data_IF_185758417966
#
_entry.id   IF_185758417966
#
_cell.length_a   1.000
_cell.length_b   1.000
_cell.length_c   1.000
_cell.angle_alpha   90.00
_cell.angle_beta   90.00
_cell.angle_gamma   90.00
#
_symmetry.space_group_name_H-M   'P 1'
#
loop_
_entity.id
_entity.type
_entity.pdbx_description
1 polymer ?
#
# COMPACT_ATOMS: atom_id res chain seq x y z
N UNK A 1 -41.29 -8.38 10.81
CA UNK A 1 -40.80 -7.78 9.86
C UNK A 1 -39.37 -8.06 9.98
N UNK A 2 -38.84 -9.22 9.53
CA UNK A 2 -37.03 -9.49 9.45
C UNK A 2 -36.28 -8.39 8.55
N UNK A 3 -35.66 -7.39 9.41
CA UNK A 3 -34.96 -6.40 9.14
C UNK A 3 -33.93 -7.25 7.78
N UNK A 4 -33.89 -6.90 6.18
CA UNK A 4 -33.04 -7.56 5.34
C UNK A 4 -31.58 -7.10 6.24
N UNK A 5 -30.94 -8.40 6.28
CA UNK A 5 -29.59 -7.88 6.34
C UNK A 5 -28.78 -7.97 5.26
N UNK A 6 -28.27 -6.44 5.69
CA UNK A 6 -27.52 -5.90 4.33
C UNK A 6 -25.84 -6.17 4.66
N UNK A 7 -25.29 -6.92 3.38
CA UNK A 7 -23.79 -6.79 3.58
C UNK A 7 -22.84 -5.65 3.95
N UNK A 8 -21.72 -5.89 4.69
CA UNK A 8 -21.18 -4.08 5.56
C UNK A 8 -19.80 -5.32 5.76
N UNK A 9 -19.06 -3.87 5.12
CA UNK A 9 -17.48 -4.24 5.40
C UNK A 9 -17.64 -3.63 7.17
N UNK A 10 -16.24 -4.36 7.39
CA UNK A 10 -15.76 -4.34 8.83
C UNK A 10 -14.06 -3.96 9.45
N UNK A 11 -13.19 -4.73 8.31
CA UNK A 11 -12.10 -4.52 8.64
C UNK A 11 -11.58 -4.98 6.95
N UNK A 12 -10.67 -4.35 6.69
CA UNK A 12 -9.70 -4.34 5.40
C UNK A 12 -8.18 -4.66 5.69
N UNK A 13 -7.52 -5.72 5.76
CA UNK A 13 -6.05 -5.90 5.54
C UNK A 13 -5.56 -6.59 4.53
N UNK A 14 -4.47 -5.86 4.70
CA UNK A 14 -3.33 -5.29 4.84
C UNK A 14 -4.13 -3.25 5.16
N UNK A 15 -4.09 -2.31 6.15
CA UNK A 15 -4.25 -1.27 6.07
C UNK A 15 -3.76 -0.29 4.75
N UNK A 16 -2.51 -0.80 4.37
CA UNK A 16 -1.52 0.09 3.35
C UNK A 16 -1.27 -0.82 2.33
N UNK A 17 -0.98 -0.40 0.98
CA UNK A 17 -0.91 -0.99 0.34
C UNK A 17 0.11 -0.51 -1.25
N UNK A 18 0.95 -1.39 -2.23
CA UNK A 18 1.80 -0.74 -2.85
C UNK A 18 0.85 0.08 -4.02
N UNK A 19 1.12 0.90 -4.23
CA UNK A 19 0.36 1.47 -5.54
C UNK A 19 0.49 0.63 -7.09
N UNK A 20 1.80 -0.07 -7.17
CA UNK A 20 1.67 -1.27 -8.51
C UNK A 20 0.89 -2.50 -8.68
N UNK A 21 0.07 -2.39 -7.70
CA UNK A 21 -0.65 -3.54 -6.90
C UNK A 21 -0.30 -4.73 -7.01
N UNK A 22 -1.05 -6.18 -6.70
CA UNK A 22 -0.65 -7.48 -6.55
C UNK A 22 -0.69 -7.67 -5.26
N UNK A 23 -1.21 -6.71 -4.57
CA UNK A 23 -1.15 -6.73 -2.84
C UNK A 23 -2.57 -7.86 -2.93
N UNK A 24 -2.38 -8.59 -2.03
CA UNK A 24 -3.80 -9.56 -2.24
C UNK A 24 -4.32 -8.85 -0.71
N UNK A 25 -5.68 -8.53 -0.68
CA UNK A 25 -6.39 -7.57 0.01
C UNK A 25 -7.37 -8.78 1.24
N UNK A 26 -7.15 -8.91 2.27
CA UNK A 26 -8.21 -9.65 2.92
C UNK A 26 -9.21 -9.16 3.64
N UNK A 27 -10.77 -8.64 3.26
CA UNK A 27 -11.82 -7.80 4.29
C UNK A 27 -12.72 -9.06 4.73
N UNK A 28 -12.95 -8.04 6.11
CA UNK A 28 -13.75 -9.06 6.95
C UNK A 28 -14.80 -8.00 6.59
N UNK A 29 -16.57 -8.71 7.40
CA UNK A 29 -17.60 -8.32 7.08
C UNK A 29 -18.49 -9.21 7.54
N UNK A 30 -19.72 -8.77 7.23
CA UNK A 30 -20.96 -9.29 7.56
C UNK A 30 -21.72 -9.52 6.82
N UNK A 31 -22.56 -10.98 6.26
CA UNK A 31 -23.68 -11.00 5.71
C UNK A 31 -23.22 -10.91 4.16
N UNK A 32 -21.79 -11.26 3.63
CA UNK A 32 -21.93 -11.09 2.22
C UNK A 32 -22.39 -12.41 1.51
N UNK A 33 -22.70 -12.40 0.63
CA UNK A 33 -23.13 -13.34 -0.52
C UNK A 33 -22.30 -13.64 -1.18
N UNK A 34 -22.39 -15.68 -1.20
CA UNK A 34 -21.56 -16.15 -2.42
C UNK A 34 -22.45 -15.83 -3.90
N UNK A 35 -21.71 -16.59 -4.58
CA UNK A 35 -22.44 -16.94 -6.08
C UNK A 35 -24.03 -17.57 -6.23
N UNK A 36 -25.17 -17.25 -6.84
CA UNK A 36 -24.57 -16.41 -8.40
C UNK A 36 -24.19 -15.13 -7.61
N UNK A 37 -24.70 -14.19 -6.51
CA UNK A 37 -24.08 -12.88 -6.55
C UNK A 37 -22.65 -12.42 -6.73
N UNK A 38 -22.33 -11.18 -7.86
CA UNK A 38 -21.54 -10.84 -7.77
C UNK A 38 -20.82 -9.55 -6.98
N UNK A 39 -20.04 -9.92 -6.65
CA UNK A 39 -19.04 -8.75 -5.33
C UNK A 39 -18.41 -7.89 -6.35
N UNK A 40 -18.03 -6.46 -6.32
CA UNK A 40 -17.29 -5.51 -6.61
C UNK A 40 -17.03 -4.80 -5.76
N UNK A 41 -15.52 -4.65 -5.30
CA UNK A 41 -15.32 -3.48 -4.62
C UNK A 41 -15.14 -2.09 -5.64
N UNK A 42 -15.86 -1.45 -4.32
CA UNK A 42 -15.19 0.25 -5.48
C UNK A 42 -14.03 0.62 -4.26
N UNK A 43 -12.94 0.85 -5.21
CA UNK A 43 -11.38 1.92 -4.70
C UNK A 43 -11.62 3.12 -5.21
N UNK A 44 -12.24 3.87 -4.28
CA UNK A 44 -12.36 5.41 -3.97
C UNK A 44 -11.15 6.13 -4.05
N UNK A 45 -10.33 6.62 -5.02
CA UNK A 45 -9.47 7.95 -4.65
C UNK A 45 -9.15 9.30 -5.13
N UNK A 46 -9.76 9.59 -3.64
CA UNK A 46 -9.95 11.31 -4.02
C UNK A 46 -8.96 12.35 -4.80
N UNK A 47 -7.59 11.87 -4.20
CA UNK A 47 -6.54 12.39 -4.66
C UNK A 47 -6.68 12.92 -6.46
N UNK A 48 -7.28 11.63 -7.10
CA UNK A 48 -7.50 12.32 -8.62
C UNK A 48 -9.19 12.04 -9.27
N UNK A 49 -10.10 11.71 -7.91
CA UNK A 49 -10.97 11.94 -7.86
C UNK A 49 -11.83 10.98 -9.24
N UNK A 50 -11.36 9.44 -8.85
CA UNK A 50 -11.54 8.15 -9.79
C UNK A 50 -12.07 6.98 -8.79
N UNK A 51 -12.70 6.60 -9.35
CA UNK A 51 -13.11 5.12 -8.79
C UNK A 51 -13.27 3.73 -9.25
N UNK A 52 -12.25 2.68 -8.99
CA UNK A 52 -11.86 1.45 -9.58
C UNK A 52 -12.49 0.35 -8.90
N UNK A 53 -12.98 -0.35 -10.19
CA UNK A 53 -14.21 -1.31 -9.93
C UNK A 53 -13.15 -2.39 -9.28
N UNK A 54 -12.91 -3.09 -8.70
CA UNK A 54 -12.46 -4.42 -8.40
C UNK A 54 -13.35 -5.69 -7.96
N UNK A 55 -12.52 -6.48 -9.15
CA UNK A 55 -13.79 -8.04 -8.76
C UNK A 55 -13.05 -8.62 -7.13
N UNK A 56 -14.50 -8.75 -6.32
CA UNK A 56 -14.14 -9.67 -5.38
C UNK A 56 -14.10 -11.04 -5.10
N UNK A 57 -13.20 -11.70 -4.57
CA UNK A 57 -13.34 -13.65 -4.40
C UNK A 57 -14.26 -13.60 -3.31
N UNK A 58 -15.70 -14.34 -3.43
CA UNK A 58 -16.15 -14.45 -1.72
C UNK A 58 -15.46 -16.25 -1.14
N UNK A 59 -15.04 -15.48 -0.16
CA UNK A 59 -14.54 -16.57 0.67
C UNK A 59 -15.55 -17.05 1.44
N UNK A 60 -16.48 -16.72 2.40
CA UNK A 60 -17.04 -16.94 3.28
C UNK A 60 -18.45 -15.90 3.37
N UNK A 61 -19.15 -16.14 4.23
CA UNK A 61 -20.38 -15.00 4.62
C UNK A 61 -19.58 -13.78 5.23
N UNK A 62 -18.36 -14.07 5.85
CA UNK A 62 -17.99 -12.74 7.05
C UNK A 62 -16.55 -12.51 6.56
N UNK A 63 -16.46 -13.13 4.84
CA UNK A 63 -14.54 -13.14 4.35
C UNK A 63 -14.68 -12.81 2.92
N UNK A 64 -14.01 -11.88 2.50
CA UNK A 64 -14.02 -11.47 0.97
C UNK A 64 -12.38 -11.21 0.69
N UNK A 65 -11.69 -11.91 -0.46
CA UNK A 65 -10.76 -11.08 -0.66
C UNK A 65 -10.63 -10.61 -2.15
N UNK A 66 -9.04 -9.70 -2.43
CA UNK A 66 -9.44 -8.99 -3.62
C UNK A 66 -7.87 -8.81 -4.31
N UNK A 67 -7.34 -8.20 -5.16
CA UNK A 67 -5.85 -8.48 -5.18
C UNK A 67 -6.46 -6.82 -5.95
N UNK A 68 -5.37 -5.74 -5.06
CA UNK A 68 -5.46 -4.56 -5.91
C UNK A 68 -4.87 -4.21 -7.32
N UNK A 69 -5.20 -3.72 -7.81
CA UNK A 69 -4.55 -3.69 -9.39
C UNK A 69 -3.47 -2.09 -9.46
N UNK A 70 -2.92 -2.13 -10.51
CA UNK A 70 -1.72 -1.05 -10.70
C UNK A 70 -2.63 -0.08 -11.20
N UNK A 71 -2.78 0.77 -9.90
CA UNK A 71 -3.01 2.71 -9.98
C UNK A 71 -1.65 3.51 -10.33
N UNK A 72 -0.76 3.11 -10.54
CA UNK A 72 0.22 3.74 -10.24
C UNK A 72 0.66 5.31 -11.36
N UNK A 73 -0.18 4.97 -12.56
CA UNK A 73 -0.55 5.76 -13.08
C UNK A 73 -1.26 6.52 -12.86
N UNK A 74 -2.06 6.43 -12.15
CA UNK A 74 -3.39 7.58 -11.47
C UNK A 74 -2.88 8.88 -10.32
N UNK A 75 -1.66 7.69 -9.19
CA UNK A 75 -1.46 8.44 -8.15
C UNK A 75 0.08 9.19 -8.38
N UNK A 76 0.79 8.80 -9.39
CA UNK A 76 2.13 8.88 -9.71
C UNK A 76 2.93 8.09 -8.24
N UNK A 77 3.74 9.46 -8.35
CA UNK A 77 4.77 9.06 -7.01
C UNK A 77 4.20 10.11 -6.04
N UNK A 78 2.82 10.10 -5.72
CA UNK A 78 1.92 10.76 -4.42
C UNK A 78 1.55 9.40 -3.38
N UNK A 79 1.65 9.51 -2.10
CA UNK A 79 1.51 8.64 -1.42
C UNK A 79 -0.71 8.90 -1.10
N UNK A 80 -1.31 8.57 -1.54
CA UNK A 80 -2.34 8.65 -1.71
C UNK A 80 -3.83 8.02 -0.59
N UNK A 81 -4.68 8.24 0.22
CA UNK A 81 -5.35 7.83 0.88
C UNK A 81 -6.44 7.30 -0.23
N UNK A 82 -6.75 5.96 -0.12
CA UNK A 82 -8.16 5.36 -0.71
C UNK A 82 -9.23 4.79 0.20
N UNK A 83 -10.37 4.71 -0.36
CA UNK A 83 -11.64 4.80 0.10
C UNK A 83 -12.40 2.96 -0.27
N UNK A 84 -12.43 1.95 0.51
CA UNK A 84 -13.04 0.82 -0.11
C UNK A 84 -14.51 0.81 0.39
N UNK A 85 -15.39 0.65 -0.77
CA UNK A 85 -16.82 0.36 -0.36
C UNK A 85 -17.42 -0.63 -1.43
N UNK A 86 -18.33 -1.41 -0.74
CA UNK A 86 -18.74 -2.88 -1.49
C UNK A 86 -20.20 -2.48 -2.47
N UNK A 87 -20.12 -2.88 -3.70
CA UNK A 87 -21.61 -3.21 -4.37
C UNK A 87 -21.96 -4.37 -5.10
N UNK A 88 -23.03 -5.19 -4.50
CA UNK A 88 -23.24 -6.43 -4.74
C UNK A 88 -24.37 -6.49 -6.37
N UNK A 89 -24.00 -7.11 -7.35
CA UNK A 89 -24.73 -7.08 -8.29
C UNK A 89 -25.55 -8.66 -8.23
N UNK A 90 -26.67 -8.46 -8.35
CA UNK A 90 -27.81 -10.01 -8.45
C UNK A 90 -28.16 -10.22 -9.80
N UNK A 91 -26.96 -11.47 -10.16
CA UNK A 91 -27.67 -12.13 -11.45
C UNK A 91 -29.10 -12.94 -11.23
N UNK A 92 -29.97 -12.36 -11.86
CA UNK A 92 -31.16 -13.08 -12.02
C UNK A 92 -31.28 -14.00 -13.15
N UNK A 93 -31.87 -14.95 -12.99
CA UNK A 93 -32.35 -16.02 -14.23
C UNK A 93 -33.52 -15.31 -15.49
N UNK A 94 -33.68 -13.97 -15.26
CA UNK A 94 -34.48 -13.31 -16.42
C UNK A 94 -33.90 -12.74 -16.58
N UNK A 95 -32.36 -12.16 -16.76
CA UNK A 95 -31.51 -11.40 -17.50
C UNK A 95 -30.94 -9.85 -17.12
N UNK A 96 -32.14 -9.49 -16.26
CA UNK A 96 -32.03 -8.56 -15.31
C UNK A 96 -30.98 -8.41 -14.15
N UNK A 97 -29.79 -7.45 -14.46
CA UNK A 97 -29.04 -7.16 -13.82
C UNK A 97 -29.35 -6.11 -12.76
N UNK A 98 -29.09 -6.20 -11.26
CA UNK A 98 -29.43 -5.39 -10.41
C UNK A 98 -27.89 -4.90 -9.28
N UNK A 99 -27.45 -4.15 -9.69
CA UNK A 99 -26.53 -3.17 -8.94
C UNK A 99 -26.96 -2.46 -7.91
N UNK A 100 -26.43 -3.01 -6.66
CA UNK A 100 -26.69 -2.16 -5.40
C UNK A 100 -25.65 -1.85 -4.63
N UNK A 101 -24.94 -0.19 -4.87
CA UNK A 101 -23.98 0.30 -3.46
C UNK A 101 -24.35 -0.06 -1.97
N UNK A 102 -23.81 -0.75 -1.39
CA UNK A 102 -23.69 -0.86 0.16
C UNK A 102 -24.17 0.16 0.85
N UNK A 103 -24.99 1.22 1.20
CA UNK A 103 -24.50 2.46 2.35
C UNK A 103 -23.60 1.88 3.63
N UNK A 104 -22.81 1.09 3.53
CA UNK A 104 -21.84 0.52 4.30
C UNK A 104 -20.50 1.78 4.59
N UNK A 105 -20.75 1.06 5.72
CA UNK A 105 -19.13 2.43 6.42
C UNK A 105 -17.82 1.85 5.23
N UNK A 106 -17.13 2.75 5.04
CA UNK A 106 -16.54 3.23 3.79
C UNK A 106 -14.95 2.58 4.97
N UNK A 107 -14.08 1.65 4.04
CA UNK A 107 -12.80 1.63 4.67
C UNK A 107 -11.68 2.72 4.52
N UNK A 108 -10.49 2.98 5.12
CA UNK A 108 -9.97 3.43 4.40
C UNK A 108 -8.34 2.54 4.55
N UNK A 109 -8.44 2.69 3.30
CA UNK A 109 -6.33 2.23 3.20
C UNK A 109 -5.61 2.95 2.48
N UNK A 110 -4.52 3.41 2.49
CA UNK A 110 -3.46 4.13 2.20
C UNK A 110 -2.22 3.36 1.09
N UNK A 111 -2.37 3.98 0.04
CA UNK A 111 -1.50 3.93 -1.22
C UNK A 111 -0.17 4.54 -1.41
N UNK A 112 0.38 3.78 -1.27
CA UNK A 112 2.17 3.90 -1.39
C UNK A 112 2.93 3.88 -2.78
N UNK A 113 3.86 5.12 -3.19
CA UNK A 113 4.56 4.20 -4.62
C UNK A 113 5.36 3.22 -4.34
N UNK A 114 5.67 2.55 -5.20
CA UNK A 114 6.87 1.15 -5.04
C UNK A 114 7.81 2.17 -5.09
N UNK A 115 9.11 2.26 -4.32
CA UNK A 115 10.11 2.76 -3.92
C UNK A 115 11.45 1.71 -4.60
N UNK A 116 11.85 1.83 -6.06
CA UNK A 116 13.00 1.02 -6.11
C UNK A 116 14.26 1.82 -6.32
N UNK A 117 15.08 0.29 -5.78
CA UNK A 117 16.75 0.83 -5.55
C UNK A 117 17.43 1.19 -6.95
N UNK A 118 18.50 1.88 -7.38
CA UNK A 118 18.54 2.09 -8.50
C UNK A 118 20.44 1.49 -8.24
N UNK A 119 21.02 1.96 -7.00
CA UNK A 119 22.26 1.05 -6.73
C UNK A 119 22.13 0.48 -4.57
N UNK A 120 22.77 -0.14 -4.60
CA UNK A 120 23.15 -0.63 -3.26
C UNK A 120 24.24 -0.54 -3.07
N UNK A 121 24.99 0.19 -2.00
CA UNK A 121 26.52 0.79 -1.89
C UNK A 121 26.49 0.30 -0.16
N UNK A 122 27.85 -0.24 0.91
CA UNK A 122 28.17 -1.37 -0.24
C UNK A 122 27.64 -2.83 -0.67
N UNK A 123 27.39 -3.77 -1.57
CA UNK A 123 26.89 -4.44 -1.67
C UNK A 123 27.11 -5.64 -0.96
N UNK A 124 28.48 -6.01 -0.61
CA UNK A 124 28.86 -6.67 0.08
C UNK A 124 29.42 -6.74 1.51
N UNK A 125 28.79 -6.94 2.82
CA UNK A 125 29.57 -6.67 4.15
C UNK A 125 30.13 -7.47 4.41
N UNK A 126 31.89 -7.31 4.74
CA UNK A 126 32.56 -8.58 5.81
C UNK A 126 31.66 -8.52 6.82
N UNK A 127 31.60 -9.42 8.15
CA UNK A 127 31.48 -9.78 8.81
C UNK A 127 31.53 -8.97 10.43
N UNK A 128 33.18 -8.93 10.45
CA UNK A 128 33.86 -7.85 10.73
C UNK A 128 33.45 -6.55 10.69
N UNK A 129 32.82 -5.88 9.90
CA UNK A 129 32.59 -4.72 9.24
C UNK A 129 30.78 -4.25 9.75
N UNK A 130 30.51 -5.04 10.82
CA UNK A 130 29.41 -4.61 11.25
C UNK A 130 29.07 -4.02 12.28
N UNK A 131 30.46 -3.11 12.68
CA UNK A 131 30.26 -2.14 14.06
C UNK A 131 29.97 -0.63 13.37
N UNK A 132 30.64 -0.54 12.74
CA UNK A 132 30.78 0.86 11.73
C UNK A 132 30.41 0.66 10.03
N UNK A 133 29.59 0.22 9.89
CA UNK A 133 29.63 0.45 8.46
C UNK A 133 27.76 0.71 8.34
N UNK A 134 27.65 1.58 7.12
CA UNK A 134 26.31 1.98 7.07
C UNK A 134 25.98 0.98 5.58
N UNK A 135 24.72 0.56 5.10
CA UNK A 135 23.92 0.19 4.13
C UNK A 135 23.42 1.85 3.56
N UNK A 136 24.11 1.71 2.49
CA UNK A 136 22.92 2.90 1.79
C UNK A 136 22.27 2.20 0.53
N UNK A 137 20.79 2.73 0.03
CA UNK A 137 20.34 2.85 -1.06
C UNK A 137 19.97 3.74 -1.81
N UNK A 138 20.54 3.69 -2.73
CA UNK A 138 20.29 4.66 -3.74
C UNK A 138 18.87 4.61 -4.70
N UNK A 139 18.12 5.28 -4.49
CA UNK A 139 16.81 5.27 -4.83
C UNK A 139 16.74 5.83 -6.25
N UNK A 140 15.75 5.31 -7.30
CA UNK A 140 15.37 6.24 -8.59
C UNK A 140 14.96 7.34 -8.60
N UNK A 141 15.83 8.31 -9.39
CA UNK A 141 15.28 10.21 -9.33
C UNK A 141 13.79 10.05 -9.17
N UNK A 142 12.80 9.59 -10.04
CA UNK A 142 11.26 9.31 -8.95
C UNK A 142 10.97 9.64 -8.20
N UNK A 143 11.69 8.88 -7.29
CA UNK A 143 11.18 9.32 -5.76
C UNK A 143 11.72 10.93 -5.31
N UNK A 144 12.52 11.35 -5.99
CA UNK A 144 13.01 13.86 -5.45
C UNK A 144 11.49 13.81 -5.84
N UNK A 145 10.53 13.47 -6.62
CA UNK A 145 9.55 14.31 -6.75
C UNK A 145 8.25 13.43 -5.97
N UNK A 146 8.35 12.57 -4.63
CA UNK A 146 7.45 12.27 -4.44
C UNK A 146 6.50 12.92 -2.86
N UNK A 147 6.24 14.08 -3.32
CA UNK A 147 5.50 14.27 -2.46
C UNK A 147 3.86 13.62 -1.79
N UNK A 148 4.15 14.03 -0.02
CA UNK A 148 2.54 13.47 0.42
C UNK A 148 1.17 14.44 0.46
N UNK A 149 0.17 14.41 -0.72
CA UNK A 149 -0.51 14.86 -0.75
C UNK A 149 -2.45 14.53 0.04
N UNK A 150 -2.30 15.19 0.96
CA UNK A 150 -2.95 14.83 2.41
C UNK A 150 -4.27 15.36 1.50
N UNK A 151 -5.77 14.35 1.74
CA UNK A 151 -7.32 14.95 1.64
C UNK A 151 -7.32 15.93 1.40
N UNK A 152 -8.56 16.63 0.78
CA UNK A 152 -9.09 17.92 0.46
C UNK A 152 -9.74 17.93 1.69
N UNK A 153 -9.56 17.39 2.95
CA UNK A 153 -11.09 18.16 3.97
C UNK A 153 -10.37 19.38 4.87
N UNK A 154 -8.80 18.99 4.72
CA UNK A 154 -8.07 20.44 5.65
C UNK A 154 -8.00 21.19 4.48
N UNK A 155 -8.39 22.62 4.82
CA UNK A 155 -8.07 24.04 3.95
C UNK A 155 -6.56 23.94 4.27
N UNK A 156 -5.38 23.72 3.08
CA UNK A 156 -4.21 23.97 2.93
C UNK A 156 -4.31 25.53 2.89
N UNK A 157 -4.15 26.38 3.64
CA UNK A 157 -3.57 27.69 2.92
C UNK A 157 -2.91 27.50 2.07
N UNK A 158 -3.05 28.40 0.90
CA UNK A 158 -2.55 28.20 -0.40
C UNK A 158 -1.08 28.03 -0.45
N UNK A 159 -0.36 28.37 0.28
CA UNK A 159 1.39 28.87 0.27
C UNK A 159 1.95 27.58 1.12
N UNK A 160 2.00 26.52 1.90
CA UNK A 160 2.38 25.97 2.54
C UNK A 160 2.74 24.72 1.24
N UNK A 161 4.18 24.30 1.49
CA UNK A 161 4.73 23.36 0.50
C UNK A 161 4.48 22.00 0.82
N UNK A 162 3.74 21.13 -0.18
CA UNK A 162 3.36 20.00 0.27
C UNK A 162 4.54 18.90 0.78
N UNK A 163 4.21 18.42 2.13
CA UNK A 163 5.60 17.44 2.65
C UNK A 163 5.97 16.70 1.76
N UNK A 164 6.93 17.05 1.85
CA UNK A 164 8.15 15.48 0.71
C UNK A 164 8.26 14.43 1.45
N UNK A 165 8.32 12.99 0.65
CA UNK A 165 8.05 11.98 1.41
C UNK A 165 9.26 11.47 2.62
N UNK A 166 10.68 12.01 2.41
CA UNK A 166 11.46 12.50 3.02
C UNK A 166 10.74 12.55 4.56
N UNK A 167 10.18 13.38 4.84
CA UNK A 167 9.38 13.77 6.37
C UNK A 167 8.93 12.53 7.43
N UNK A 168 8.66 10.98 5.96
CA UNK A 168 8.03 10.04 7.03
C UNK A 168 9.48 9.24 6.96
N UNK A 169 8.99 8.45 8.84
CA UNK A 169 9.95 7.38 8.48
C UNK A 169 10.08 6.10 8.25
N UNK A 170 10.82 5.54 7.75
CA UNK A 170 11.54 4.83 6.43
C UNK A 170 11.91 3.60 7.65
N UNK A 171 11.42 2.00 6.80
CA UNK A 171 11.96 0.92 7.29
C UNK A 171 12.96 0.37 5.79
N UNK A 172 13.64 -0.36 6.66
CA UNK A 172 14.57 -1.37 5.65
C UNK A 172 13.91 -2.96 5.70
N UNK A 173 13.46 -3.70 5.03
CA UNK A 173 13.37 -4.97 5.02
C UNK A 173 14.48 -5.75 4.33
N UNK A 174 15.24 -6.61 5.26
CA UNK A 174 16.54 -7.22 4.40
C UNK A 174 16.07 -8.87 4.67
N UNK A 175 16.63 -9.29 3.58
CA UNK A 175 16.32 -10.40 3.41
C UNK A 175 17.61 -10.84 3.13
N UNK A 176 18.23 -12.08 4.12
CA UNK A 176 19.31 -13.05 3.62
C UNK A 176 19.35 -13.98 4.09
N UNK A 177 20.98 -15.10 3.50
CA UNK A 177 20.74 -16.35 4.14
C UNK A 177 21.62 -16.40 5.39
N UNK A 178 21.23 -16.81 6.45
CA UNK A 178 22.72 -16.83 7.70
C UNK A 178 23.89 -17.77 7.70
N UNK A 179 24.95 -17.53 7.56
CA UNK A 179 26.39 -18.21 7.59
C UNK A 179 25.89 -19.38 8.75
N UNK A 180 26.23 -18.81 9.76
CA UNK A 180 25.70 -19.64 11.04
C UNK A 180 24.57 -20.88 10.17
N UNK A 181 23.35 -20.58 10.32
CA UNK A 181 22.17 -21.81 10.22
C UNK A 181 21.81 -22.17 8.82
N UNK A 182 22.07 -21.36 7.29
CA UNK A 182 21.82 -21.32 6.10
C UNK A 182 20.34 -21.27 6.10
N UNK A 183 19.46 -20.97 6.96
CA UNK A 183 17.98 -20.61 7.24
C UNK A 183 18.02 -19.13 6.08
N UNK A 184 16.65 -19.10 5.83
CA UNK A 184 16.62 -17.97 5.44
C UNK A 184 16.10 -16.72 6.60
N UNK A 185 16.55 -15.55 6.66
CA UNK A 185 16.15 -14.47 7.33
C UNK A 185 15.75 -13.62 6.84
N UNK A 186 14.69 -13.07 7.39
CA UNK A 186 14.78 -11.31 7.05
C UNK A 186 14.58 -10.90 8.97
N UNK A 187 14.92 -9.39 8.51
CA UNK A 187 14.58 -8.69 9.55
C UNK A 187 14.56 -7.00 9.01
N UNK A 188 13.45 -6.46 9.86
CA UNK A 188 13.08 -5.09 9.93
C UNK A 188 14.07 -4.28 10.68
N UNK A 189 14.95 -3.22 10.10
CA UNK A 189 15.47 -1.65 10.19
C UNK A 189 15.33 -0.51 10.16
N UNK A 190 14.96 -0.16 10.76
CA UNK A 190 14.80 1.93 10.72
C UNK A 190 15.41 2.36 10.26
N UNK A 191 15.31 3.41 8.93
CA UNK A 191 16.43 3.91 8.01
C UNK A 191 16.10 5.44 8.18
N UNK A 192 17.15 6.11 7.56
CA UNK A 192 17.28 7.15 7.49
C UNK A 192 17.82 7.87 6.41
N UNK A 193 17.04 8.94 5.96
CA UNK A 193 16.88 9.87 4.28
C UNK A 193 18.60 10.32 4.70
N UNK A 194 19.24 9.80 3.70
CA UNK A 194 20.94 10.98 3.64
C UNK A 194 20.23 12.24 2.62
N UNK A 195 19.49 13.38 3.17
CA UNK A 195 19.35 14.74 2.69
C UNK A 195 20.53 15.73 2.07
N UNK A 196 21.39 15.23 2.42
CA UNK A 196 22.85 16.13 2.10
C UNK A 196 23.55 15.38 0.70
N UNK A 197 23.17 14.21 0.92
CA UNK A 197 24.00 13.59 -0.36
C UNK A 197 22.86 13.29 -1.43
N UNK A 198 21.64 13.82 -1.01
CA UNK A 198 20.51 13.32 -2.29
C UNK A 198 20.71 15.12 -2.68
N UNK A 199 20.63 16.24 -2.23
CA UNK A 199 20.85 17.29 -2.40
C UNK A 199 22.05 17.45 -3.72
N UNK A 200 22.57 16.79 -3.90
CA UNK A 200 24.46 16.57 -5.00
C UNK A 200 23.95 16.19 -6.17
N UNK A 201 23.17 14.83 -6.31
CA UNK A 201 22.94 13.85 -7.11
C UNK A 201 21.67 14.14 -7.98
N UNK A 202 20.89 14.64 -7.07
CA UNK A 202 19.12 14.44 -7.41
C UNK A 202 18.45 13.27 -6.99
N UNK A 203 19.72 11.94 -6.70
CA UNK A 203 18.89 10.60 -5.99
C UNK A 203 18.65 10.96 -5.09
N UNK A 204 17.85 10.34 -4.27
CA UNK A 204 17.30 10.17 -2.93
C UNK A 204 17.72 8.69 -2.57
N UNK A 205 18.34 8.96 -1.04
CA UNK A 205 19.09 8.41 -0.79
C UNK A 205 18.75 7.72 0.92
N UNK A 206 18.82 6.28 1.24
CA UNK A 206 18.84 6.24 2.45
C UNK A 206 19.48 4.95 2.64
N UNK A 207 19.81 5.44 4.20
CA UNK A 207 20.79 4.34 5.06
C UNK A 207 20.35 3.66 6.34
N UNK A 208 20.93 2.61 6.53
CA UNK A 208 20.43 1.96 7.60
C UNK A 208 21.59 0.63 8.21
N UNK A 209 21.61 0.28 9.60
CA UNK A 209 22.82 -0.40 9.81
C UNK A 209 22.38 -2.09 9.38
N UNK A 210 23.72 -2.26 9.18
CA UNK A 210 23.34 -3.68 8.46
C UNK A 210 23.01 -4.78 10.10
N UNK A 211 21.93 -5.88 9.59
CA UNK A 211 21.79 -6.63 10.55
C UNK A 211 23.21 -7.34 11.38
N UNK A 212 23.17 -6.95 12.55
CA UNK A 212 24.20 -7.40 13.32
C UNK A 212 24.20 -9.01 13.33
N UNK A 213 25.12 -9.56 13.20
CA UNK A 213 25.45 -11.10 13.21
C UNK A 213 25.07 -11.73 14.68
N UNK A 214 23.93 -12.41 14.28
CA UNK A 214 23.56 -13.81 15.31
C UNK A 214 24.61 -14.22 15.83
#
# INVERSE_FOLDING_TARGET
>A
MEKQRRPRLRLVEPTCAVSKGGTRMSVQGLWFKGPPTLLTIHLTIPLVNKTVDIPATFGTETHLSFILPDVTSMIKASLAEAWISLALTDCSSCGTTTTKTTDAPQLRIVLYPELTTKKVFPMHLPLSATSDAKISLVLNHRFSLSYIQSSPELPTSDDSPLPHLTSLPVFARISYVSDKTHAPIQVIRTATWNNAASALNGDVMLEFDPPRAA
#
